data_IF_705360751552
#
_entry.id   IF_705360751552
#
_cell.length_a   1.000
_cell.length_b   1.000
_cell.length_c   1.000
_cell.angle_alpha   90.00
_cell.angle_beta   90.00
_cell.angle_gamma   90.00
#
_symmetry.space_group_name_H-M   'P 1'
#
loop_
_entity.id
_entity.type
_entity.pdbx_description
1 polymer ?
#
# COMPACT_ATOMS: atom_id res chain seq x y z
N UNK A 1 -20.28 -6.22 13.54
CA UNK A 1 -20.57 -7.05 12.32
C UNK A 1 -19.59 -6.56 11.46
N UNK A 2 -19.01 -7.85 10.91
CA UNK A 2 -17.72 -7.98 9.99
C UNK A 2 -18.33 -7.04 8.78
N UNK A 3 -17.89 -5.84 8.04
CA UNK A 3 -18.06 -5.89 6.78
C UNK A 3 -17.10 -6.72 5.88
N UNK A 4 -17.87 -7.68 5.63
CA UNK A 4 -16.34 -8.44 4.43
C UNK A 4 -16.73 -8.23 3.51
N UNK A 5 -16.42 -6.85 3.07
CA UNK A 5 -16.27 -6.33 1.54
C UNK A 5 -15.39 -7.48 0.59
N UNK A 6 -16.19 -8.02 -0.48
CA UNK A 6 -15.62 -8.95 -1.17
C UNK A 6 -14.36 -8.49 -1.94
N UNK A 7 -13.24 -9.00 -2.11
CA UNK A 7 -12.01 -8.97 -2.45
C UNK A 7 -12.43 -8.84 -4.04
N UNK A 8 -12.20 -7.89 -4.52
CA UNK A 8 -11.85 -7.62 -6.04
C UNK A 8 -11.07 -8.02 -6.72
N UNK A 9 -10.49 -8.18 -7.77
CA UNK A 9 -9.52 -8.71 -8.58
C UNK A 9 -9.68 -7.51 -9.28
N UNK A 10 -8.15 -6.90 -9.75
CA UNK A 10 -8.01 -5.45 -10.36
C UNK A 10 -6.25 -6.03 -10.94
N UNK A 11 -6.69 -5.80 -12.42
CA UNK A 11 -5.05 -5.70 -13.06
C UNK A 11 -3.93 -7.25 -12.15
N UNK A 12 -4.97 -8.10 -12.38
CA UNK A 12 -3.98 -9.40 -11.35
C UNK A 12 -4.07 -9.44 -10.14
N UNK A 13 -4.47 -8.31 -9.73
CA UNK A 13 -4.10 -8.20 -7.71
C UNK A 13 -5.35 -8.09 -7.29
N UNK A 14 -5.59 -8.61 -5.89
CA UNK A 14 -6.69 -8.25 -5.10
C UNK A 14 -6.75 -7.84 -4.28
N UNK A 15 -7.80 -6.32 -4.71
CA UNK A 15 -7.68 -5.62 -3.49
C UNK A 15 -8.74 -5.79 -2.47
N UNK A 16 -8.68 -5.16 -1.33
CA UNK A 16 -9.22 -5.37 -0.06
C UNK A 16 -9.78 -4.04 0.40
N UNK A 17 -10.69 -3.82 0.41
CA UNK A 17 -11.04 -2.24 0.99
C UNK A 17 -11.84 -2.29 2.16
N UNK A 18 -10.94 -2.45 3.20
CA UNK A 18 -11.80 -2.37 4.71
C UNK A 18 -11.67 -1.16 5.68
N UNK A 19 -12.94 -0.87 5.20
CA UNK A 19 -13.21 0.59 5.62
C UNK A 19 -13.57 0.74 6.95
N UNK A 20 -13.54 -0.31 7.95
CA UNK A 20 -14.21 -0.81 9.14
C UNK A 20 -13.31 -1.94 9.75
N UNK A 21 -12.53 -1.99 10.74
CA UNK A 21 -11.56 -3.04 11.37
C UNK A 21 -10.31 -3.41 11.77
N UNK A 22 -9.90 -4.36 11.99
CA UNK A 22 -8.39 -4.58 12.46
C UNK A 22 -7.65 -4.00 11.63
N UNK A 23 -7.75 -4.31 9.91
CA UNK A 23 -6.75 -3.56 9.25
C UNK A 23 -6.83 -2.32 9.10
N UNK A 24 -8.18 -1.69 9.08
CA UNK A 24 -7.84 -0.38 9.14
C UNK A 24 -6.95 0.63 10.52
N UNK A 25 -7.32 0.13 11.46
CA UNK A 25 -6.77 0.18 13.01
C UNK A 25 -5.36 -0.07 13.10
N UNK A 26 -4.99 -1.19 12.39
CA UNK A 26 -3.20 -1.53 12.29
C UNK A 26 -2.67 -0.39 11.09
N UNK A 27 -2.89 -0.32 10.02
CA UNK A 27 -2.63 0.45 8.98
C UNK A 27 -2.85 1.94 9.48
N UNK A 28 -3.71 2.46 10.46
CA UNK A 28 -3.52 4.12 11.31
C UNK A 28 -2.91 3.95 12.08
N UNK A 29 -2.97 2.95 13.00
CA UNK A 29 -1.55 2.84 14.31
C UNK A 29 -0.36 3.10 13.65
N UNK A 30 0.18 2.56 12.40
CA UNK A 30 1.25 2.49 12.07
C UNK A 30 1.75 3.18 10.44
N UNK A 31 0.38 4.12 10.36
CA UNK A 31 0.83 5.30 9.80
C UNK A 31 0.52 5.24 7.88
N UNK A 32 -0.14 3.65 7.64
CA UNK A 32 -0.48 3.27 6.78
C UNK A 32 -1.83 3.59 5.87
N UNK A 33 -1.86 4.27 4.57
CA UNK A 33 -3.59 4.47 4.18
C UNK A 33 -3.40 2.99 3.07
N UNK A 34 -2.21 2.33 2.64
CA UNK A 34 -2.48 0.71 2.08
C UNK A 34 -1.42 0.36 2.46
N UNK A 35 -1.41 -1.46 2.32
CA UNK A 35 -0.44 -2.00 2.21
C UNK A 35 -0.51 -3.15 1.44
N UNK A 36 0.63 -2.99 0.52
CA UNK A 36 0.77 -4.14 -0.78
C UNK A 36 1.42 -5.32 -0.38
N UNK A 37 0.89 -6.23 -0.23
CA UNK A 37 1.59 -7.98 -0.15
C UNK A 37 1.51 -8.51 -1.38
N UNK A 38 2.76 -8.80 -1.91
CA UNK A 38 2.98 -9.23 -3.02
C UNK A 38 1.64 -8.76 -4.39
N UNK A 39 0.85 -9.68 -4.96
CA UNK A 39 -0.28 -9.02 -5.43
C UNK A 39 -1.66 -8.70 -4.90
N UNK A 40 -1.62 -8.95 -3.16
CA UNK A 40 -2.63 -8.01 -2.48
C UNK A 40 -2.53 -6.87 -1.80
N UNK A 41 -3.32 -6.31 -2.22
CA UNK A 41 -3.73 -4.83 -1.91
C UNK A 41 -4.39 -4.88 -0.70
N UNK A 42 -4.29 -4.14 0.45
CA UNK A 42 -5.09 -3.87 1.42
C UNK A 42 -5.27 -2.59 1.52
N UNK A 43 -6.75 -1.89 1.34
CA UNK A 43 -6.41 -0.07 1.50
C UNK A 43 -7.71 0.39 2.33
N UNK A 44 -7.55 1.29 3.31
CA UNK A 44 -8.69 1.58 4.47
C UNK A 44 -9.85 2.22 3.25
N UNK A 45 -9.63 2.75 2.11
CA UNK A 45 -10.18 3.55 1.01
C UNK A 45 -10.54 3.04 0.16
N UNK A 46 -11.43 3.24 -1.32
CA UNK A 46 -11.44 2.71 -2.46
C UNK A 46 -10.49 3.51 -3.23
N UNK A 47 -9.28 2.78 -4.03
CA UNK A 47 -8.28 3.92 -4.37
C UNK A 47 -8.45 4.54 -5.55
N UNK A 48 -8.42 5.75 -5.77
CA UNK A 48 -8.49 6.80 -6.80
C UNK A 48 -7.18 6.05 -8.40
N UNK A 49 -7.53 6.49 -9.50
CA UNK A 49 -6.60 5.78 -10.17
C UNK A 49 -5.20 6.00 -10.33
N UNK A 50 -4.88 7.01 -9.87
CA UNK A 50 -2.86 7.58 -8.98
C UNK A 50 -2.88 6.49 -8.21
N UNK A 51 -3.57 6.62 -6.69
CA UNK A 51 -3.24 5.54 -6.00
C UNK A 51 -2.76 4.22 -6.45
N UNK A 52 -4.01 3.36 -6.76
CA UNK A 52 -3.80 1.99 -8.22
C UNK A 52 -3.08 2.35 -8.54
N UNK A 53 -2.25 3.36 -9.38
CA UNK A 53 -1.06 2.86 -10.03
C UNK A 53 0.17 3.25 -9.15
N UNK A 54 0.20 3.77 -8.11
CA UNK A 54 0.93 3.45 -7.11
C UNK A 54 1.36 2.52 -6.78
N UNK A 55 0.28 1.90 -6.38
CA UNK A 55 -0.11 0.38 -5.63
C UNK A 55 0.63 -0.63 -6.67
N UNK A 56 0.34 -0.73 -7.82
CA UNK A 56 0.58 -1.29 -8.76
C UNK A 56 2.57 -1.65 -9.02
N UNK A 57 3.33 -0.18 -8.37
CA UNK A 57 4.32 -0.06 -8.69
C UNK A 57 4.76 -0.98 -6.97
N UNK A 58 4.37 -0.46 -6.04
CA UNK A 58 4.71 -1.60 -4.52
C UNK A 58 4.70 -3.14 -4.90
N UNK A 59 3.62 -3.55 -5.82
CA UNK A 59 3.48 -4.77 -6.58
C UNK A 59 4.55 -5.70 -7.32
N UNK A 60 5.29 -4.09 -8.09
CA UNK A 60 6.13 -4.87 -8.98
C UNK A 60 7.80 -4.13 -8.49
N UNK A 61 7.80 -3.75 -7.44
CA UNK A 61 8.73 -3.76 -6.42
C UNK A 61 8.78 -4.93 -5.40
N UNK A 62 7.83 -5.49 -4.82
CA UNK A 62 8.00 -6.97 -4.56
C UNK A 62 7.61 -7.38 -5.01
N UNK A 63 7.59 -7.93 -6.23
CA UNK A 63 7.77 -9.03 -7.20
C UNK A 63 9.54 -8.99 -7.48
N UNK A 64 10.00 -7.78 -7.45
CA UNK A 64 11.80 -8.26 -7.65
C UNK A 64 12.20 -8.36 -6.02
N UNK A 65 11.84 -7.83 -5.03
CA UNK A 65 12.48 -7.40 -3.67
C UNK A 65 12.07 -9.09 -3.10
N UNK A 66 10.64 -9.46 -3.17
CA UNK A 66 10.06 -10.65 -2.81
C UNK A 66 9.95 -9.99 -1.28
N UNK A 67 9.74 -11.22 0.01
CA UNK A 67 9.98 -10.66 1.08
C UNK A 67 10.72 -9.45 1.63
N UNK A 68 11.66 -9.28 0.97
CA UNK A 68 12.78 -8.18 1.54
C UNK A 68 12.15 -7.20 1.82
N UNK A 69 11.02 -6.48 0.52
CA UNK A 69 10.56 -5.18 0.44
C UNK A 69 10.12 -4.86 1.79
N UNK A 70 9.29 -5.41 2.72
CA UNK A 70 8.76 -5.04 3.93
C UNK A 70 10.14 -4.65 4.85
N UNK A 71 10.69 -5.29 5.19
CA UNK A 71 11.99 -4.71 6.09
C UNK A 71 12.83 -3.67 5.69
N UNK A 72 12.74 -3.57 3.94
CA UNK A 72 13.56 -2.56 3.25
C UNK A 72 12.98 -1.02 3.68
N UNK A 73 11.38 -1.60 3.41
CA UNK A 73 10.91 -0.32 3.65
C UNK A 73 10.29 0.27 4.59
N UNK A 74 10.01 -0.59 5.89
CA UNK A 74 10.39 0.04 7.12
C UNK A 74 11.81 0.54 7.77
N UNK A 75 12.75 0.12 7.27
CA UNK A 75 14.14 0.47 7.30
C UNK A 75 14.31 2.15 7.06
N UNK A 76 13.87 2.09 5.43
CA UNK A 76 13.64 3.62 5.10
C UNK A 76 13.14 4.57 5.27
N UNK A 77 11.99 4.25 6.10
CA UNK A 77 10.71 4.91 6.23
C UNK A 77 10.92 5.44 8.22
N UNK A 78 11.88 4.39 8.54
CA UNK A 78 12.63 4.79 10.19
C UNK A 78 13.86 6.23 9.58
N UNK A 79 14.23 5.91 8.51
CA UNK A 79 15.30 6.27 8.39
C UNK A 79 15.50 7.74 7.67
N UNK A 80 14.70 7.89 6.57
CA UNK A 80 14.24 8.76 5.45
C UNK A 80 13.01 9.74 6.10
N UNK A 81 11.95 9.02 6.82
CA UNK A 81 10.72 9.46 6.86
C UNK A 81 10.19 8.77 5.81
N UNK A 82 8.53 9.78 6.08
CA UNK A 82 7.79 9.22 4.50
C UNK A 82 7.84 9.64 3.16
N UNK A 83 8.56 10.87 3.09
CA UNK A 83 8.83 11.80 1.98
C UNK A 83 10.18 11.64 1.32
N UNK A 84 11.24 11.17 1.72
CA UNK A 84 12.56 11.19 1.22
C UNK A 84 12.78 9.27 0.92
N UNK A 85 11.53 8.55 0.90
CA UNK A 85 11.77 7.21 1.20
C UNK A 85 11.64 6.60 -0.19
N UNK A 86 12.65 6.30 -0.65
CA UNK A 86 13.38 5.75 -2.50
C UNK A 86 12.31 4.97 -2.83
N UNK A 87 11.33 3.81 -2.08
CA UNK A 87 10.47 2.95 -2.67
C UNK A 87 9.44 4.05 -2.97
N UNK A 88 8.91 4.88 -2.13
CA UNK A 88 7.56 5.65 -2.24
C UNK A 88 7.66 6.58 -3.58
N UNK A 89 8.70 7.28 -3.74
CA UNK A 89 9.54 8.16 -4.90
C UNK A 89 9.58 7.61 -6.27
N UNK A 90 9.70 6.30 -5.93
CA UNK A 90 9.27 5.11 -7.15
C UNK A 90 8.45 4.75 -7.60
N UNK A 91 7.43 4.88 -6.54
CA UNK A 91 6.04 4.22 -7.24
C UNK A 91 5.04 5.92 -7.07
N UNK A 92 5.57 6.65 -6.36
CA UNK A 92 5.44 8.07 -6.52
C UNK A 92 5.34 8.89 -7.92
N UNK A 93 4.20 8.62 -8.89
CA UNK A 93 4.02 9.44 -10.19
C UNK A 93 3.51 10.75 -10.23
N UNK A 94 2.73 11.05 -8.92
CA UNK A 94 2.75 12.17 -8.41
C UNK A 94 2.71 12.42 -7.34
N UNK A 95 3.54 13.95 -6.67
CA UNK A 95 3.49 14.04 -5.51
C UNK A 95 2.41 14.45 -4.50
N UNK A 96 1.40 14.54 -4.85
CA UNK A 96 -0.09 14.96 -4.15
C UNK A 96 -0.34 13.74 -4.00
N UNK A 97 -0.08 12.71 -3.98
CA UNK A 97 -0.92 11.98 -3.44
C UNK A 97 -0.70 11.08 -1.75
N UNK A 98 0.79 12.21 -1.11
CA UNK A 98 1.21 12.32 -0.02
C UNK A 98 1.11 13.71 0.68
N UNK A 99 -0.08 14.53 -0.07
CA UNK A 99 -0.24 15.72 0.68
C UNK A 99 -1.35 16.08 1.79
#
# INVERSE_FOLDING_TARGET
MLSFTLPRRRDGCFLYVSDRGLANLVLTRRGFGAITFGHVIVASVEPTPAVWRHELRHVAQYERLGLSFLPLYLWYRARHGYFEHPLERDASEDPRLFS
#
